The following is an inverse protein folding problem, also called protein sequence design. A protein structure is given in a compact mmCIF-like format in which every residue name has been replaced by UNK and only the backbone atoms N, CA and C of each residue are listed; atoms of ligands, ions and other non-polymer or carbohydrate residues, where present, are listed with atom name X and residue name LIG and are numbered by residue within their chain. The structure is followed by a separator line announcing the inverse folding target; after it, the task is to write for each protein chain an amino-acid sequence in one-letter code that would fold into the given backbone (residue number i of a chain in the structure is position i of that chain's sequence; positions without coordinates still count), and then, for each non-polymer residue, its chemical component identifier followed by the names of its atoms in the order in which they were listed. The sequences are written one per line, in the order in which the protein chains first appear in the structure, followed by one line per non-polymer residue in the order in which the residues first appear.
data_IF_062470725651
#
_entry.id   IF_062470725651
#
_cell.length_a   1.000
_cell.length_b   1.000
_cell.length_c   1.000
_cell.angle_alpha   90.00
_cell.angle_beta   90.00
_cell.angle_gamma   90.00
#
_symmetry.space_group_name_H-M   'P 1'
#
loop_
_entity.id
_entity.type
_entity.pdbx_description
1 polymer ?
#
# COMPACT_ATOMS: atom_id res chain seq x y z
N UNK A 1 -30.15 -15.14 6.08
CA UNK A 1 -29.89 -13.78 6.29
C UNK A 1 -29.32 -13.88 7.78
N UNK A 2 -27.96 -13.10 7.98
CA UNK A 2 -26.85 -12.73 8.58
C UNK A 2 -27.54 -12.09 9.54
N UNK A 3 -27.99 -11.97 11.16
CA UNK A 3 -28.29 -10.49 11.87
C UNK A 3 -27.19 -9.71 11.73
N UNK A 4 -27.58 -8.39 11.59
CA UNK A 4 -26.72 -7.10 11.56
C UNK A 4 -25.85 -7.23 12.86
N UNK A 5 -24.72 -6.70 12.42
CA UNK A 5 -23.81 -6.87 13.55
C UNK A 5 -23.95 -6.24 14.16
N UNK A 6 -23.93 -6.54 15.60
CA UNK A 6 -24.32 -5.53 16.79
C UNK A 6 -23.37 -4.23 17.00
N UNK A 7 -23.98 -3.41 16.63
CA UNK A 7 -22.88 -2.17 16.94
C UNK A 7 -22.27 -1.93 18.18
N UNK A 8 -21.11 -2.35 17.93
CA UNK A 8 -20.29 -2.18 19.44
C UNK A 8 -20.05 -1.05 19.79
N UNK A 9 -19.74 -0.35 20.87
CA UNK A 9 -19.89 0.95 21.56
C UNK A 9 -18.69 1.50 21.23
N UNK A 10 -18.28 3.17 20.95
CA UNK A 10 -17.18 3.69 19.98
C UNK A 10 -16.32 3.52 21.60
N UNK A 11 -14.74 3.58 21.09
CA UNK A 11 -13.86 3.80 22.35
C UNK A 11 -12.89 4.51 22.17
N UNK A 12 -12.63 5.80 21.73
CA UNK A 12 -11.97 7.17 21.26
C UNK A 12 -10.86 7.18 21.32
N UNK A 13 -10.09 6.22 22.70
CA UNK A 13 -9.11 6.00 23.33
C UNK A 13 -8.00 5.38 22.29
N UNK A 14 -8.65 4.61 21.88
CA UNK A 14 -8.47 3.41 20.35
C UNK A 14 -7.56 4.44 19.63
N UNK A 15 -8.31 5.37 19.03
CA UNK A 15 -7.16 6.21 18.06
C UNK A 15 -5.55 6.49 18.51
N UNK A 16 -5.54 7.28 19.73
CA UNK A 16 -4.53 7.56 20.23
C UNK A 16 -3.65 6.41 20.53
N UNK A 17 -3.70 5.27 21.03
CA UNK A 17 -3.27 4.02 21.07
C UNK A 17 -2.98 3.68 19.96
N UNK A 18 -3.69 3.20 18.81
CA UNK A 18 -3.28 2.97 17.62
C UNK A 18 -2.22 4.02 16.87
N UNK A 19 -2.08 5.24 17.10
CA UNK A 19 -1.21 5.99 16.26
C UNK A 19 0.05 5.80 17.14
N UNK A 20 0.53 5.65 18.31
CA UNK A 20 1.60 5.27 19.54
C UNK A 20 1.93 4.20 18.83
N UNK A 21 1.04 3.20 18.62
CA UNK A 21 1.48 1.84 18.05
C UNK A 21 1.83 1.52 16.74
N UNK A 22 1.87 2.55 15.82
CA UNK A 22 2.17 2.50 14.79
C UNK A 22 3.72 3.73 14.71
N UNK A 23 3.36 4.69 15.44
CA UNK A 23 4.54 5.46 15.67
C UNK A 23 5.85 4.35 16.01
N UNK A 24 5.62 3.85 17.69
CA UNK A 24 6.44 2.59 17.52
C UNK A 24 7.18 1.41 17.13
N UNK A 25 6.18 1.10 16.14
CA UNK A 25 6.72 0.12 15.23
C UNK A 25 7.69 0.51 13.87
N UNK A 26 6.93 1.73 13.24
CA UNK A 26 7.89 2.31 12.55
C UNK A 26 9.46 3.02 13.08
N UNK A 27 9.33 3.54 14.37
CA UNK A 27 10.64 3.95 15.10
C UNK A 27 11.75 3.10 15.34
N UNK A 28 10.70 1.76 15.92
CA UNK A 28 11.62 0.84 15.99
C UNK A 28 12.09 0.34 14.73
N UNK A 29 11.61 -0.08 13.72
CA UNK A 29 11.83 -0.82 12.67
C UNK A 29 13.39 0.31 11.80
N UNK A 30 13.04 1.65 11.92
CA UNK A 30 13.95 2.86 11.69
C UNK A 30 15.48 2.32 12.88
N UNK A 31 15.29 2.53 13.92
CA UNK A 31 16.45 2.20 14.88
C UNK A 31 17.25 0.98 15.04
N UNK A 32 16.56 -0.12 14.75
CA UNK A 32 16.76 -1.41 14.49
C UNK A 32 17.66 -1.25 13.37
N UNK A 33 17.39 -0.26 11.93
CA UNK A 33 17.73 -0.34 10.72
C UNK A 33 19.36 0.31 11.41
N UNK A 34 19.19 1.46 12.13
CA UNK A 34 21.06 2.07 12.31
C UNK A 34 21.74 1.10 13.30
N UNK A 35 21.08 0.06 13.97
CA UNK A 35 21.97 -0.52 15.00
C UNK A 35 22.80 -1.74 13.59
N UNK A 36 22.31 -1.48 12.46
CA UNK A 36 22.84 -2.39 11.61
C UNK A 36 22.22 -3.76 11.06
N UNK A 37 21.09 -3.90 11.84
CA UNK A 37 20.36 -5.50 11.25
C UNK A 37 19.98 -5.47 10.00
N UNK A 38 20.14 -6.70 9.47
CA UNK A 38 19.98 -6.91 8.05
C UNK A 38 18.41 -6.37 7.80
N UNK A 39 18.45 -5.77 5.78
CA UNK A 39 17.25 -5.69 5.74
C UNK A 39 16.02 -6.52 5.72
N UNK A 40 16.23 -7.96 5.38
CA UNK A 40 15.34 -8.98 5.33
C UNK A 40 15.07 -9.58 6.74
N UNK A 41 15.69 -9.47 7.22
CA UNK A 41 15.49 -9.39 9.31
C UNK A 41 14.88 -8.85 9.68
N UNK A 42 15.05 -7.57 9.64
CA UNK A 42 14.14 -6.61 9.74
C UNK A 42 12.82 -6.76 9.16
N UNK A 43 12.71 -6.57 7.59
CA UNK A 43 11.51 -6.62 7.37
C UNK A 43 10.41 -8.22 7.94
N UNK A 44 11.05 -9.07 8.14
CA UNK A 44 10.47 -10.17 8.50
C UNK A 44 9.98 -9.59 10.07
N UNK A 45 10.86 -8.88 10.48
CA UNK A 45 10.22 -8.56 12.16
C UNK A 45 8.89 -7.86 12.10
N UNK A 46 9.29 -6.64 10.74
CA UNK A 46 7.96 -6.03 10.46
C UNK A 46 6.94 -6.58 10.25
N UNK A 47 6.43 -7.84 9.51
CA UNK A 47 5.94 -8.08 8.67
C UNK A 47 4.78 -8.62 9.49
N UNK A 48 5.57 -9.53 10.91
CA UNK A 48 5.36 -9.99 11.96
C UNK A 48 4.61 -9.20 13.09
N UNK A 49 5.13 -8.01 12.99
CA UNK A 49 4.02 -6.92 13.76
C UNK A 49 3.02 -6.42 13.36
N UNK A 50 3.08 -6.53 11.88
CA UNK A 50 1.73 -5.91 11.51
C UNK A 50 0.06 -7.21 11.53
N UNK A 51 1.33 -8.65 11.63
CA UNK A 51 0.07 -9.77 11.89
C UNK A 51 -0.28 -9.46 13.60
N UNK A 52 0.92 -9.62 13.98
CA UNK A 52 0.46 -10.26 15.26
C UNK A 52 0.13 -9.01 16.26
N UNK A 53 0.77 -7.70 16.12
CA UNK A 53 0.40 -6.61 16.92
C UNK A 53 -1.49 -6.34 16.95
N UNK A 54 -1.59 -6.39 16.20
CA UNK A 54 -3.25 -5.62 16.30
C UNK A 54 -4.08 -7.25 17.18
N UNK A 55 -3.92 -8.28 16.97
CA UNK A 55 -4.69 -9.42 17.66
C UNK A 55 -3.70 -9.32 19.09
N UNK A 56 -3.13 -9.06 19.04
CA UNK A 56 -2.08 -9.22 20.75
C UNK A 56 -2.78 -7.98 21.48
N UNK A 57 -2.96 -6.56 20.92
CA UNK A 57 -3.48 -5.18 21.62
C UNK A 57 -5.02 -5.39 22.05
N UNK A 58 -5.64 -5.99 21.08
CA UNK A 58 -7.55 -6.62 20.98
C UNK A 58 -7.45 -7.75 21.90
N UNK A 59 -6.58 -8.44 22.20
CA UNK A 59 -6.88 -9.78 23.24
C UNK A 59 -8.02 -10.00 24.14
N UNK A 60 -8.00 -8.94 25.09
CA UNK A 60 -9.30 -8.34 25.80
C UNK A 60 -10.56 -8.14 24.98
N UNK A 61 -10.91 -7.84 23.95
CA UNK A 61 -11.86 -7.57 23.04
C UNK A 61 -11.83 -8.01 21.85
N UNK A 62 -12.20 -9.27 21.58
CA UNK A 62 -12.73 -10.45 20.67
C UNK A 62 -13.39 -10.14 19.77
N UNK A 63 -15.00 -9.69 20.30
CA UNK A 63 -15.52 -8.72 18.82
C UNK A 63 -14.75 -7.59 18.43
N UNK A 64 -14.09 -6.70 18.53
CA UNK A 64 -13.67 -6.04 17.98
C UNK A 64 -12.30 -6.54 16.67
N UNK A 65 -11.73 -7.27 17.53
CA UNK A 65 -10.80 -7.85 16.77
C UNK A 65 -11.76 -8.45 15.43
N UNK A 66 -12.49 -9.33 15.84
CA UNK A 66 -13.17 -9.84 14.59
C UNK A 66 -13.46 -9.29 14.00
N UNK A 67 -14.21 -7.68 14.14
CA UNK A 67 -15.40 -6.58 13.14
C UNK A 67 -14.27 -6.21 12.29
N UNK A 68 -12.63 -5.69 13.01
CA UNK A 68 -11.57 -5.12 12.35
C UNK A 68 -10.65 -6.68 11.59
N UNK A 69 -10.89 -7.97 11.16
CA UNK A 69 -10.75 -8.89 10.91
C UNK A 69 -8.58 -9.06 11.13
N UNK A 70 -8.63 -8.97 12.35
CA UNK A 70 -7.12 -8.83 12.61
C UNK A 70 -6.93 -9.80 14.07
N UNK A 71 -7.99 -10.58 14.32
CA UNK A 71 -7.77 -11.61 15.20
C UNK A 71 -8.74 -11.60 16.05
N UNK A 72 -9.24 -12.52 17.07
CA UNK A 72 -8.53 -13.59 17.44
C UNK A 72 -8.47 -14.84 16.65
N UNK A 73 -9.26 -15.22 15.80
CA UNK A 73 -9.39 -16.32 15.33
C UNK A 73 -8.39 -16.84 14.25
N UNK A 74 -7.23 -15.96 14.23
CA UNK A 74 -5.73 -16.16 13.29
C UNK A 74 -5.13 -15.09 12.85
N UNK A 75 -4.43 -15.01 12.11
CA UNK A 75 -3.52 -14.21 11.33
C UNK A 75 -4.12 -13.68 10.24
N UNK A 76 -4.31 -14.37 9.45
CA UNK A 76 -4.52 -14.45 8.39
C UNK A 76 -6.66 -14.10 8.41
N UNK A 77 -6.90 -13.01 7.84
CA UNK A 77 -8.14 -12.58 7.98
C UNK A 77 -9.13 -13.89 7.11
N UNK A 78 -10.46 -14.30 7.23
CA UNK A 78 -11.37 -15.12 6.73
C UNK A 78 -11.41 -14.79 5.16
N UNK A 79 -11.14 -15.92 4.55
CA UNK A 79 -11.13 -15.71 2.74
C UNK A 79 -12.67 -15.24 2.55
N UNK A 80 -12.54 -13.93 1.70
CA UNK A 80 -13.89 -13.11 1.04
C UNK A 80 -13.72 -13.37 -0.22
N UNK A 81 -14.88 -13.68 -1.10
CA UNK A 81 -15.22 -14.35 -2.40
C UNK A 81 -15.53 -12.61 -3.41
N UNK A 82 -16.33 -11.63 -2.18
CA UNK A 82 -17.07 -10.90 -2.18
C UNK A 82 -15.79 -9.40 -2.30
N UNK A 83 -14.86 -9.94 -1.71
CA UNK A 83 -13.46 -9.09 -1.75
C UNK A 83 -12.40 -9.38 -2.97
N UNK A 84 -13.21 -10.28 -3.12
CA UNK A 84 -11.84 -10.81 -4.65
C UNK A 84 -12.67 -10.28 -5.71
N UNK A 85 -13.86 -10.30 -5.49
CA UNK A 85 -15.03 -9.67 -6.63
C UNK A 85 -14.72 -8.02 -7.11
N UNK A 86 -14.20 -7.12 -5.31
CA UNK A 86 -14.04 -5.94 -5.57
C UNK A 86 -12.85 -5.66 -6.51
N UNK A 87 -11.65 -6.67 -5.67
CA UNK A 87 -10.49 -5.95 -6.12
C UNK A 87 -10.02 -6.27 -7.88
N UNK A 88 -10.71 -7.59 -8.29
CA UNK A 88 -11.16 -7.73 -9.63
C UNK A 88 -11.75 -6.45 -9.98
N UNK A 89 -13.01 -6.07 -10.06
CA UNK A 89 -13.73 -5.03 -10.60
C UNK A 89 -12.43 -3.95 -10.62
N UNK A 90 -12.57 -3.53 -9.88
CA UNK A 90 -11.43 -1.95 -9.60
C UNK A 90 -10.04 -2.14 -10.24
N UNK A 91 -9.57 -3.29 -10.32
CA UNK A 91 -8.46 -3.68 -11.10
C UNK A 91 -8.66 -3.24 -12.73
N UNK A 92 -9.62 -4.08 -12.75
CA UNK A 92 -10.13 -4.12 -14.33
C UNK A 92 -10.09 -2.51 -14.74
N UNK A 93 -10.89 -1.53 -14.10
CA UNK A 93 -11.45 -0.16 -14.42
C UNK A 93 -10.26 0.71 -13.75
N UNK A 94 -9.28 0.23 -13.48
CA UNK A 94 -7.98 1.14 -12.65
C UNK A 94 -6.92 1.43 -13.83
N UNK A 95 -6.64 -0.56 -13.81
CA UNK A 95 -4.85 -0.61 -14.34
C UNK A 95 -5.46 -0.14 -16.04
N UNK A 96 -6.20 -0.43 -16.69
CA UNK A 96 -5.79 0.22 -18.33
C UNK A 96 -5.35 1.67 -18.32
N UNK A 97 -6.27 2.33 -17.61
CA UNK A 97 -6.53 4.29 -17.76
C UNK A 97 -4.49 4.29 -17.22
N UNK A 98 -4.51 3.51 -15.73
CA UNK A 98 -3.33 3.59 -15.20
C UNK A 98 -2.05 3.25 -15.92
N UNK A 99 -2.00 2.35 -16.65
CA UNK A 99 -0.95 1.65 -17.99
C UNK A 99 -0.73 2.72 -18.83
N UNK A 100 -2.05 3.48 -19.50
CA UNK A 100 -1.85 4.20 -20.65
C UNK A 100 -0.91 5.82 -19.74
N UNK A 101 -1.15 5.92 -18.56
CA UNK A 101 -0.78 7.10 -18.06
C UNK A 101 0.25 6.96 -17.17
N UNK A 102 0.88 5.84 -17.24
CA UNK A 102 2.80 5.38 -17.17
C UNK A 102 3.43 5.65 -18.25
N UNK A 103 2.65 4.81 -19.14
CA UNK A 103 3.09 5.11 -20.46
C UNK A 103 3.50 5.99 -20.89
N UNK A 104 2.04 7.21 -21.37
CA UNK A 104 2.13 8.53 -21.66
C UNK A 104 3.68 9.50 -20.63
N UNK A 105 3.21 9.14 -19.19
CA UNK A 105 4.44 10.11 -18.32
C UNK A 105 5.54 9.66 -18.88
N UNK A 106 6.42 8.25 -18.87
CA UNK A 106 7.27 8.27 -19.15
C UNK A 106 7.97 8.65 -20.69
N UNK A 107 7.14 8.38 -21.77
CA UNK A 107 6.99 9.05 -22.86
C UNK A 107 7.04 10.51 -23.55
N UNK A 108 6.42 11.19 -22.15
CA UNK A 108 6.84 12.70 -22.11
C UNK A 108 8.41 13.21 -21.62
N UNK A 109 8.38 12.68 -20.71
CA UNK A 109 9.75 13.01 -19.37
C UNK A 109 11.08 12.06 -20.20
N UNK A 110 10.82 11.27 -20.99
CA UNK A 110 12.25 10.67 -21.58
C UNK A 110 12.27 11.42 -22.72
N UNK A 111 11.18 11.78 -23.71
CA UNK A 111 11.81 12.63 -24.62
C UNK A 111 12.11 14.13 -23.88
N UNK A 112 12.39 14.22 -22.86
CA UNK A 112 12.89 15.76 -21.91
C UNK A 112 11.57 17.09 -21.93
N UNK A 113 10.15 16.55 -22.08
CA UNK A 113 9.36 17.27 -21.67
C UNK A 113 8.78 16.64 -20.14
N UNK A 114 9.54 17.54 -19.23
CA UNK A 114 9.20 17.74 -18.00
C UNK A 114 8.05 18.51 -17.24
N UNK A 115 7.42 19.08 -18.41
CA UNK A 115 5.98 19.35 -18.22
C UNK A 115 5.13 19.17 -17.04
N UNK A 116 5.30 17.08 -16.94
CA UNK A 116 4.49 16.52 -16.22
C UNK A 116 4.51 16.63 -14.78
N UNK A 117 6.47 16.81 -14.33
CA UNK A 117 6.68 16.83 -13.38
C UNK A 117 6.82 18.56 -12.56
N UNK A 118 6.54 19.66 -13.88
CA UNK A 118 7.15 20.89 -13.37
C UNK A 118 6.45 21.34 -11.97
N UNK A 119 5.46 21.00 -11.20
CA UNK A 119 5.36 21.78 -10.04
C UNK A 119 6.03 20.66 -8.77
N UNK A 120 6.42 19.70 -9.52
CA UNK A 120 7.64 18.67 -8.25
C UNK A 120 8.80 19.76 -8.27
N UNK A 121 9.37 19.96 -9.31
CA UNK A 121 10.41 20.81 -9.68
C UNK A 121 10.86 22.11 -8.95
N UNK A 122 9.43 22.93 -9.41
CA UNK A 122 9.16 24.17 -8.67
C UNK A 122 9.08 24.00 -7.01
N UNK A 123 8.75 22.69 -6.29
CA UNK A 123 8.91 22.35 -4.69
C UNK A 123 10.17 22.45 -4.52
N UNK A 124 10.55 21.23 -5.30
CA UNK A 124 12.39 21.03 -4.99
C UNK A 124 13.46 21.95 -5.04
N UNK A 125 12.85 22.69 -6.35
CA UNK A 125 13.63 24.25 -6.24
C UNK A 125 14.03 25.23 -5.29
N UNK A 126 13.18 24.93 -4.40
CA UNK A 126 12.97 25.75 -3.13
C UNK A 126 14.14 24.90 -1.74
N UNK A 127 15.00 23.68 -2.41
CA UNK A 127 15.05 22.65 -1.29
C UNK A 127 16.60 22.85 -1.34
N UNK A 128 17.64 22.36 -1.24
CA UNK A 128 18.67 21.95 -0.80
C UNK A 128 19.12 20.60 -2.21
N UNK A 129 18.15 19.84 -2.13
CA UNK A 129 17.89 18.64 -3.12
C UNK A 129 18.00 19.45 -4.57
N UNK A 130 17.80 20.53 -4.98
CA UNK A 130 17.39 21.15 -6.39
C UNK A 130 18.05 20.38 -7.45
N UNK A 131 17.70 19.88 -8.73
CA UNK A 131 18.03 19.22 -10.07
C UNK A 131 18.04 17.78 -9.55
N UNK A 132 17.87 17.54 -8.20
CA UNK A 132 18.14 16.09 -7.89
C UNK A 132 16.66 15.10 -8.79
N UNK A 133 15.95 15.35 -8.71
CA UNK A 133 14.59 14.35 -9.52
C UNK A 133 15.30 14.66 -11.27
N UNK A 134 15.50 15.78 -11.56
CA UNK A 134 16.23 15.76 -13.29
C UNK A 134 16.97 14.90 -13.17
N UNK A 135 17.68 14.81 -12.06
CA UNK A 135 19.27 13.75 -12.46
C UNK A 135 18.48 12.52 -12.20
N UNK A 136 17.83 12.08 -11.67
CA UNK A 136 16.74 10.68 -10.99
C UNK A 136 16.38 10.34 -12.49
N UNK A 137 15.81 11.24 -13.53
CA UNK A 137 14.50 10.62 -14.13
C UNK A 137 15.61 10.79 -15.37
N UNK A 138 17.08 11.33 -15.55
CA UNK A 138 17.97 11.43 -16.47
C UNK A 138 18.36 9.86 -16.54
N UNK A 139 18.91 9.35 -15.64
CA UNK A 139 18.94 8.10 -15.21
C UNK A 139 18.37 7.06 -15.55
N UNK A 140 16.80 7.15 -15.29
CA UNK A 140 15.91 6.11 -15.41
C UNK A 140 15.82 6.02 -17.20
N UNK A 141 15.67 7.25 -17.55
CA UNK A 141 15.38 7.44 -19.08
C UNK A 141 16.48 6.55 -19.93
N UNK A 142 17.70 6.35 -19.16
CA UNK A 142 18.71 5.58 -20.12
C UNK A 142 18.45 4.67 -21.07
N UNK A 143 17.98 3.71 -20.54
CA UNK A 143 17.39 2.44 -21.56
C UNK A 143 16.04 2.37 -21.71
N UNK A 144 15.87 3.69 -22.42
CA UNK A 144 14.62 4.00 -22.56
C UNK A 144 14.75 3.95 -23.87
N UNK A 145 13.66 2.84 -24.75
CA UNK A 145 13.48 2.58 -26.35
C UNK A 145 13.17 3.83 -26.67
N UNK A 146 12.34 4.42 -26.54
CA UNK A 146 11.94 5.95 -27.12
C UNK A 146 10.81 5.96 -27.73
N UNK A 147 9.69 4.67 -27.56
CA UNK A 147 8.20 4.57 -28.20
C UNK A 147 7.38 4.14 -27.28
N UNK A 148 6.25 4.48 -27.44
CA UNK A 148 4.92 5.01 -26.42
C UNK A 148 4.45 3.41 -25.76
N UNK A 149 4.86 2.14 -26.90
CA UNK A 149 4.78 1.08 -26.38
C UNK A 149 5.61 0.30 -25.75
N UNK A 150 6.19 -0.20 -25.54
CA UNK A 150 7.61 -1.05 -25.14
C UNK A 150 7.73 -2.07 -26.48
N UNK A 151 8.82 -2.48 -26.61
CA UNK A 151 9.10 -3.60 -27.62
C UNK A 151 8.72 -5.15 -27.50
N UNK A 152 8.92 -5.07 -25.72
CA UNK A 152 8.06 -6.58 -25.83
C UNK A 152 7.48 -6.30 -24.15
N UNK A 153 6.80 -7.13 -23.89
CA UNK A 153 6.22 -7.36 -22.59
C UNK A 153 6.99 -8.43 -22.13
N UNK A 154 7.96 -7.65 -20.55
CA UNK A 154 8.97 -7.76 -20.07
C UNK A 154 8.53 -8.29 -18.54
N UNK A 155 8.94 -9.58 -17.67
CA UNK A 155 8.90 -9.49 -16.43
C UNK A 155 9.89 -9.59 -15.93
N UNK A 156 9.96 -9.34 -14.55
CA UNK A 156 11.81 -9.29 -13.67
C UNK A 156 12.36 -10.13 -13.58
N UNK A 157 13.26 -10.34 -13.81
CA UNK A 157 14.13 -11.58 -13.98
C UNK A 157 13.94 -12.36 -12.90
N UNK A 158 13.55 -12.30 -11.67
CA UNK A 158 13.29 -13.47 -10.80
C UNK A 158 11.74 -14.04 -11.27
N UNK A 159 10.80 -13.38 -11.68
CA UNK A 159 9.59 -14.02 -12.05
C UNK A 159 9.96 -15.38 -12.91
N UNK A 160 10.95 -15.31 -14.01
CA UNK A 160 11.21 -16.22 -14.93
C UNK A 160 11.96 -17.57 -14.08
N UNK A 161 12.80 -17.33 -12.82
CA UNK A 161 13.57 -18.49 -12.66
C UNK A 161 12.79 -19.84 -12.15
N UNK A 162 13.23 -21.26 -12.45
CA UNK A 162 12.37 -22.15 -12.56
C UNK A 162 11.71 -22.16 -13.24
N UNK A 163 12.00 -22.17 -14.46
CA UNK A 163 11.20 -22.28 -15.42
C UNK A 163 9.53 -21.53 -15.16
N UNK A 164 9.92 -20.50 -14.56
CA UNK A 164 8.67 -19.75 -14.49
C UNK A 164 7.96 -19.01 -13.15
N UNK A 165 8.11 -20.89 -12.43
CA UNK A 165 7.21 -20.41 -11.05
C UNK A 165 8.06 -19.52 -10.11
N UNK A 166 9.12 -18.82 -10.34
CA UNK A 166 9.45 -17.69 -9.54
C UNK A 166 7.82 -16.79 -9.55
N UNK A 167 7.27 -16.84 -10.67
CA UNK A 167 6.14 -15.85 -10.51
C UNK A 167 5.07 -16.46 -10.15
N UNK A 168 4.99 -17.38 -9.43
CA UNK A 168 4.02 -17.77 -8.25
C UNK A 168 4.54 -17.75 -6.78
N UNK A 169 6.14 -17.81 -6.47
CA UNK A 169 6.60 -17.25 -5.06
C UNK A 169 6.63 -15.75 -5.13
N UNK A 170 6.51 -14.67 -6.29
CA UNK A 170 6.07 -13.63 -6.47
C UNK A 170 4.84 -12.80 -6.32
N UNK A 171 3.62 -13.38 -6.27
CA UNK A 171 3.07 -13.62 -5.92
C UNK A 171 2.42 -13.91 -4.70
N UNK A 172 3.08 -15.27 -3.94
CA UNK A 172 2.99 -15.59 -2.70
C UNK A 172 3.72 -14.30 -1.64
N UNK A 173 4.75 -13.70 -2.03
CA UNK A 173 5.42 -12.43 -1.38
C UNK A 173 4.65 -11.64 -1.38
N UNK A 174 3.80 -10.81 -2.70
CA UNK A 174 3.19 -9.88 -2.63
C UNK A 174 1.53 -9.69 -1.67
N UNK A 175 1.08 -11.12 -2.02
CA UNK A 175 0.30 -11.12 -1.26
C UNK A 175 0.27 -11.73 0.43
N UNK A 176 0.83 -12.25 0.87
CA UNK A 176 1.02 -12.64 2.08
C UNK A 176 2.17 -11.65 3.14
N UNK A 177 3.59 -11.87 2.35
CA UNK A 177 4.41 -11.00 2.76
C UNK A 177 4.29 -9.55 2.99
N UNK A 178 3.43 -8.84 1.83
CA UNK A 178 3.86 -7.55 1.39
C UNK A 178 2.55 -6.88 2.06
N UNK A 179 1.30 -7.41 0.97
CA UNK A 179 0.17 -6.22 0.84
C UNK A 179 -0.78 -7.11 2.17
N UNK A 180 -0.87 -8.51 2.01
CA UNK A 180 -2.05 -8.43 3.84
C UNK A 180 -1.54 -7.86 4.58
N UNK A 181 -0.46 -8.57 4.88
CA UNK A 181 0.08 -7.74 6.76
C UNK A 181 -0.03 -5.85 7.05
N UNK A 182 0.44 -5.47 5.89
CA UNK A 182 0.06 -3.99 6.08
C UNK A 182 -1.55 -3.80 6.08
N UNK A 183 -2.23 -4.53 4.86
CA UNK A 183 -3.57 -3.87 5.03
C UNK A 183 -4.03 -4.17 6.58
N UNK A 184 -4.17 -6.13 7.21
CA UNK A 184 -4.32 -6.02 8.35
C UNK A 184 -4.18 -5.03 9.11
N UNK A 185 -3.05 -4.53 9.39
CA UNK A 185 -2.26 -3.47 10.10
C UNK A 185 -2.90 -1.93 9.89
N UNK A 186 -2.92 -1.77 8.94
CA UNK A 186 -3.20 -0.24 8.38
C UNK A 186 -4.70 0.03 8.61
N UNK A 187 -5.14 -1.03 7.57
CA UNK A 187 -7.03 -0.86 7.62
C UNK A 187 -7.69 -1.46 8.07
N UNK A 188 -7.32 -3.14 8.41
CA UNK A 188 -7.52 -3.50 10.34
C UNK A 188 -7.61 -2.72 11.25
N UNK A 189 -6.38 -2.83 11.49
CA UNK A 189 -6.31 -2.21 12.86
C UNK A 189 -6.14 -0.48 13.32
N UNK A 190 -5.52 0.51 12.53
CA UNK A 190 -5.15 1.76 12.43
C UNK A 190 -6.26 2.31 11.98
N UNK A 191 -7.23 2.30 11.01
CA UNK A 191 -7.92 2.92 10.20
C UNK A 191 -8.97 3.08 11.60
N UNK A 192 -9.41 1.43 11.56
CA UNK A 192 -10.63 1.07 11.95
C UNK A 192 -10.91 1.40 13.96
N UNK A 193 -9.34 1.67 14.40
CA UNK A 193 -9.11 2.31 15.48
C UNK A 193 -9.54 4.08 15.72
N UNK A 194 -8.96 4.69 14.38
CA UNK A 194 -9.19 6.00 13.99
C UNK A 194 -10.65 6.07 14.07
N UNK A 195 -11.59 5.25 13.51
CA UNK A 195 -12.71 5.56 12.98
C UNK A 195 -13.82 5.37 14.32
N UNK A 196 -12.81 5.05 15.84
CA UNK A 196 -13.94 5.37 16.98
C UNK A 196 -13.66 6.66 17.73
N UNK A 197 -12.78 7.38 17.10
CA UNK A 197 -12.48 8.78 17.48
C UNK A 197 -13.31 9.69 16.50
N UNK A 198 -12.90 9.22 15.03
CA UNK A 198 -13.41 9.83 14.07
C UNK A 198 -14.36 9.20 12.70
N UNK A 199 -15.61 8.77 13.26
CA UNK A 199 -16.52 8.24 12.69
C UNK A 199 -16.40 8.81 10.80
N UNK A 200 -17.04 7.89 9.94
CA UNK A 200 -17.10 8.13 8.99
C UNK A 200 -18.45 9.50 8.45
N UNK A 201 -18.64 10.57 8.03
CA UNK A 201 -19.09 11.95 8.17
C UNK A 201 -19.66 11.99 6.74
N UNK A 202 -18.88 11.27 5.63
CA UNK A 202 -19.48 10.74 4.34
C UNK A 202 -19.43 9.54 3.61
N UNK A 203 -20.36 9.63 2.64
CA UNK A 203 -20.26 8.33 1.63
C UNK A 203 -19.72 8.81 0.34
N UNK A 204 -18.69 8.08 0.02
CA UNK A 204 -17.90 8.01 -1.52
C UNK A 204 -18.00 7.16 -1.69
N UNK A 205 -19.01 6.94 -3.38
CA UNK A 205 -19.48 5.86 -3.82
C UNK A 205 -19.72 4.82 -3.14
N UNK A 206 -20.56 4.85 -2.35
CA UNK A 206 -20.87 4.04 -1.24
C UNK A 206 -20.93 3.43 0.06
N UNK A 207 -19.53 3.90 0.04
CA UNK A 207 -18.53 3.38 1.31
C UNK A 207 -18.46 4.48 1.82
N UNK A 208 -18.60 4.13 3.59
CA UNK A 208 -18.37 5.48 4.28
C UNK A 208 -16.78 5.80 4.61
N UNK A 209 -16.54 6.67 4.45
CA UNK A 209 -15.28 7.54 4.23
C UNK A 209 -15.17 8.30 5.15
N UNK A 210 -14.05 8.96 5.58
CA UNK A 210 -14.56 9.95 6.88
C UNK A 210 -12.63 10.49 7.09
N UNK A 211 -11.91 11.66 8.08
CA UNK A 211 -11.08 11.51 8.22
C UNK A 211 -9.94 10.61 9.04
N UNK A 212 -10.77 9.48 9.42
CA UNK A 212 -9.74 8.54 9.99
C UNK A 212 -9.05 7.51 8.48
N UNK A 213 -10.02 8.00 6.98
CA UNK A 213 -9.38 7.04 6.23
C UNK A 213 -7.96 7.74 5.70
N UNK A 214 -8.22 9.56 5.48
CA UNK A 214 -7.03 10.52 5.24
C UNK A 214 -5.84 10.30 6.31
N UNK A 215 -6.07 10.10 7.30
CA UNK A 215 -5.07 9.89 8.33
C UNK A 215 -4.15 8.48 8.57
N UNK A 216 -5.13 7.83 8.49
CA UNK A 216 -4.60 6.20 8.34
C UNK A 216 -3.73 5.93 7.12
N UNK A 217 -4.32 7.08 5.93
CA UNK A 217 -3.55 6.96 4.47
C UNK A 217 -2.00 7.70 4.30
N UNK A 218 -2.20 9.04 5.34
CA UNK A 218 -1.36 9.52 5.38
C UNK A 218 0.28 9.45 6.04
N UNK A 219 -0.44 8.60 7.50
CA UNK A 219 0.61 7.44 8.39
C UNK A 219 0.66 6.36 7.15
N UNK A 220 0.30 6.06 6.74
CA UNK A 220 0.50 4.31 5.77
C UNK A 220 1.84 4.99 4.49
N UNK A 221 1.83 6.60 4.25
CA UNK A 221 2.99 7.25 3.11
C UNK A 221 3.91 6.84 3.92
N UNK A 222 4.07 7.86 5.00
CA UNK A 222 4.80 8.17 6.26
C UNK A 222 5.63 6.90 6.05
N UNK A 223 5.32 5.62 7.09
CA UNK A 223 5.79 4.39 6.65
C UNK A 223 6.60 4.23 5.98
N UNK A 224 6.55 4.58 3.79
CA UNK A 224 7.34 4.02 3.15
C UNK A 224 8.60 5.04 3.48
N UNK A 225 8.51 6.31 4.00
CA UNK A 225 10.11 7.25 4.15
C UNK A 225 10.92 6.55 5.08
N UNK A 226 10.26 5.39 5.87
CA UNK A 226 11.47 4.80 6.90
C UNK A 226 12.54 3.88 6.51
N UNK A 227 11.75 2.70 5.59
CA UNK A 227 13.18 1.88 4.75
C UNK A 227 13.63 2.80 4.04
N UNK A 228 13.29 3.67 3.27
CA UNK A 228 14.20 4.23 2.31
C UNK A 228 13.65 5.95 2.09
N UNK A 229 14.39 6.68 2.45
CA UNK A 229 14.26 8.02 2.14
C UNK A 229 13.95 8.75 0.69
N UNK A 230 12.77 8.38 0.74
CA UNK A 230 12.74 8.46 -0.55
C UNK A 230 10.94 9.50 -1.30
N UNK A 231 11.19 10.62 -1.08
CA UNK A 231 10.02 11.26 -1.53
C UNK A 231 9.21 10.99 -1.95
N UNK A 232 9.04 10.55 -3.46
CA UNK A 232 8.18 9.85 -4.24
C UNK A 232 7.24 8.71 -3.79
N UNK A 233 7.67 7.98 -2.57
CA UNK A 233 7.22 7.30 -2.09
C UNK A 233 6.02 7.56 -1.34
N UNK A 234 5.61 9.25 -0.45
CA UNK A 234 4.53 9.72 -0.30
C UNK A 234 3.36 9.36 -1.27
N UNK A 235 3.66 9.39 -2.57
CA UNK A 235 2.55 9.60 -3.90
C UNK A 235 1.76 7.86 -3.47
N UNK A 236 2.36 6.96 -2.56
CA UNK A 236 1.25 5.72 -1.71
C UNK A 236 0.03 6.32 -1.30
N UNK A 237 0.24 7.51 -0.80
CA UNK A 237 -1.03 8.03 0.16
C UNK A 237 -2.33 7.87 -0.88
N UNK A 238 -2.24 8.37 -2.08
CA UNK A 238 -3.30 7.97 -3.14
C UNK A 238 -4.20 6.43 -3.35
N UNK A 239 -2.75 5.98 -3.60
CA UNK A 239 -3.84 4.31 -3.99
C UNK A 239 -3.90 3.89 -2.43
N UNK A 240 -3.08 4.33 -1.20
CA UNK A 240 -3.52 4.22 0.28
C UNK A 240 -5.21 4.66 0.69
N UNK A 241 -5.80 5.74 0.23
CA UNK A 241 -7.15 6.08 0.12
C UNK A 241 -7.86 5.19 -0.62
N UNK A 242 -7.67 4.77 -1.61
CA UNK A 242 -8.60 3.29 -2.50
C UNK A 242 -8.57 2.76 -1.81
N UNK A 243 -7.01 1.80 -1.18
CA UNK A 243 -7.56 1.09 0.08
C UNK A 243 -8.20 0.91 0.87
N UNK A 244 -8.17 2.27 1.23
CA UNK A 244 -9.31 2.30 2.40
C UNK A 244 -10.69 2.66 2.15
N UNK A 245 -10.91 2.70 0.94
CA UNK A 245 -12.11 2.62 0.10
C UNK A 245 -12.18 1.50 -0.26
N UNK A 246 -11.86 0.37 -0.71
CA UNK A 246 -11.99 -1.08 -0.46
C UNK A 246 -12.35 -2.04 0.24
N UNK A 247 -11.64 -1.32 1.39
CA UNK A 247 -11.93 -2.14 2.78
C UNK A 247 -13.39 -1.95 3.12
N UNK A 248 -13.62 -0.12 3.11
CA UNK A 248 -15.30 -0.39 3.79
C UNK A 248 -16.38 -0.16 2.67
N UNK A 249 -15.77 -0.26 1.55
CA UNK A 249 -17.08 -0.77 0.13
C UNK A 249 -17.38 -2.49 0.38
N UNK A 250 -16.41 -2.94 0.80
CA UNK A 250 -16.35 -4.61 0.32
C UNK A 250 -16.61 -5.29 1.82
N UNK A 251 -16.09 -4.66 2.80
CA UNK A 251 -16.30 -5.13 4.18
C UNK A 251 -14.95 -6.21 4.45
N UNK A 252 -14.64 -6.42 3.40
CA UNK A 252 -13.10 -7.70 3.70
C UNK A 252 -11.73 -7.06 3.50
N UNK A 253 -10.53 -7.40 4.46
CA UNK A 253 -9.10 -7.13 4.14
C UNK A 253 -8.69 -7.41 2.44
N UNK A 254 -9.29 -8.55 1.98
CA UNK A 254 -8.68 -9.03 0.93
C UNK A 254 -9.03 -8.64 -0.21
N UNK A 255 -10.19 -7.55 -0.35
CA UNK A 255 -10.25 -6.62 -1.17
C UNK A 255 -9.02 -5.83 -1.44
N UNK A 256 -8.54 -4.80 -0.30
CA UNK A 256 -7.84 -3.64 -0.79
C UNK A 256 -6.35 -4.91 -0.98
N UNK A 257 -5.91 -6.03 -0.08
CA UNK A 257 -5.03 -6.88 -0.17
C UNK A 257 -4.63 -7.49 -1.56
N UNK A 258 -5.52 -7.64 -2.13
CA UNK A 258 -5.77 -8.44 -3.65
C UNK A 258 -5.02 -7.12 -4.51
N UNK A 259 -6.19 -6.05 -4.30
CA UNK A 259 -5.91 -5.23 -5.32
C UNK A 259 -4.23 -4.50 -5.17
N UNK A 260 -4.10 -4.33 -3.92
CA UNK A 260 -2.99 -3.97 -3.56
C UNK A 260 -1.37 -5.01 -3.92
N UNK A 261 -1.74 -6.11 -3.80
CA UNK A 261 -0.74 -7.17 -4.49
C UNK A 261 -0.73 -7.26 -6.18
N UNK A 262 -1.47 -6.93 -6.04
CA UNK A 262 -1.57 -6.78 -8.19
C UNK A 262 -1.22 -5.65 -8.57
N UNK A 263 -0.89 -4.21 -7.77
CA UNK A 263 -0.84 -3.21 -8.35
C UNK A 263 0.57 -3.15 -8.20
N UNK A 264 1.15 -3.61 -7.22
CA UNK A 264 2.77 -4.18 -7.33
C UNK A 264 3.40 -4.72 -8.04
N UNK A 265 2.58 -5.61 -8.70
CA UNK A 265 3.31 -6.73 -9.52
C UNK A 265 2.83 -5.83 -10.73
N UNK A 266 1.87 -5.24 -11.29
CA UNK A 266 1.32 -4.47 -12.24
C UNK A 266 2.96 -3.52 -12.18
N UNK A 267 3.29 -3.07 -10.97
CA UNK A 267 4.18 -1.75 -11.36
C UNK A 267 5.27 -2.51 -11.65
N UNK A 268 5.85 -4.00 -11.26
CA UNK A 268 7.35 -4.34 -11.52
C UNK A 268 7.06 -4.89 -13.10
N UNK A 269 6.36 -4.99 -13.54
CA UNK A 269 6.45 -4.97 -14.76
C UNK A 269 6.17 -4.16 -15.74
N UNK A 270 5.38 -3.18 -15.58
CA UNK A 270 5.75 -2.11 -16.39
C UNK A 270 7.21 -1.46 -16.66
N UNK A 271 7.68 -1.63 -14.99
CA UNK A 271 8.81 -1.28 -15.18
C UNK A 271 9.91 -1.82 -15.78
N UNK A 272 9.70 -3.28 -15.68
CA UNK A 272 10.90 -3.84 -16.35
C UNK A 272 10.45 -3.80 -17.98
N UNK A 273 9.02 -3.99 -18.44
CA UNK A 273 9.03 -3.70 -19.83
C UNK A 273 9.50 -2.24 -20.64
N UNK A 274 9.53 -1.69 -19.81
CA UNK A 274 9.73 0.31 -20.36
C UNK A 274 11.10 0.50 -19.85
N UNK A 275 11.95 0.15 -19.14
CA UNK A 275 13.40 0.06 -18.96
C UNK A 275 14.05 -0.75 -18.34
N UNK A 276 14.30 -1.55 -19.75
CA UNK A 276 15.20 -3.19 -19.57
C UNK A 276 16.95 -2.87 -19.08
#
# INVERSE_FOLDING_TARGET
MREPPVALPLRPELAGQALLVTAAVYVGYALVGLLGLPGDLRYLGLVAAFYLLPGFILRRDPERARAWQVGPDGVVPRWSWRGARWAATLALLVFPPFVLGFLWFYARVCHGDLTPVAPVLSIESLTPAAGGLERYLARLCRPYEGSFWPGALRVPAEWARWGGAGALLAVAIEVFAIALPEEVFHRGYLMSALEQRWPASRRVLGAPIGAAAVLASLVFALGHLVGMLELARLATFFPSLLFSWLWRRSGSLWAPALFHAAANLLMAMLIASTFP
#
